data_IF_754090770902
#
_entry.id   IF_754090770902
#
_cell.length_a   1.000
_cell.length_b   1.000
_cell.length_c   1.000
_cell.angle_alpha   90.00
_cell.angle_beta   90.00
_cell.angle_gamma   90.00
#
_symmetry.space_group_name_H-M   'P 1'
#
loop_
_entity.id
_entity.type
_entity.pdbx_description
1 polymer ?
#
# COMPACT_ATOMS: atom_id res chain seq x y z
N UNK A 1 9.73 -108.92 -0.13
CA UNK A 1 9.61 -109.18 -1.76
C UNK A 1 8.31 -109.23 -2.24
N UNK A 2 8.45 -108.08 -3.47
CA UNK A 2 7.55 -108.41 -4.68
C UNK A 2 5.93 -107.61 -4.02
N UNK A 3 5.27 -106.77 -5.21
CA UNK A 3 5.49 -106.33 -6.33
C UNK A 3 4.18 -105.08 -5.78
N UNK A 4 4.30 -104.08 -6.43
CA UNK A 4 3.45 -103.01 -7.32
C UNK A 4 2.16 -103.40 -7.82
N UNK A 5 0.84 -102.67 -8.06
CA UNK A 5 0.67 -102.13 -9.51
C UNK A 5 -1.29 -101.67 -9.13
N UNK A 6 -1.36 -99.97 -8.73
CA UNK A 6 -1.89 -99.06 -10.21
C UNK A 6 -3.46 -99.04 -10.21
N UNK A 7 -4.24 -98.13 -9.72
CA UNK A 7 -4.55 -97.23 -10.90
C UNK A 7 -5.06 -95.85 -10.27
N UNK A 8 -4.81 -94.78 -11.25
CA UNK A 8 -4.82 -93.03 -10.89
C UNK A 8 -5.71 -93.29 -12.14
N UNK A 9 -6.94 -92.64 -11.71
CA UNK A 9 -7.80 -91.63 -12.79
C UNK A 9 -7.93 -90.04 -12.78
N UNK A 10 -7.05 -89.54 -13.49
CA UNK A 10 -6.63 -88.08 -13.57
C UNK A 10 -7.86 -87.79 -14.27
N UNK A 11 -8.70 -86.74 -13.35
CA UNK A 11 -9.63 -85.79 -13.92
C UNK A 11 -9.45 -84.80 -13.97
N UNK A 12 -9.61 -83.92 -15.58
CA UNK A 12 -9.31 -82.74 -15.82
C UNK A 12 -10.14 -81.71 -14.79
N UNK A 13 -9.67 -80.79 -13.72
CA UNK A 13 -10.75 -79.64 -13.73
C UNK A 13 -9.92 -78.29 -14.61
N UNK A 14 -10.93 -77.62 -14.79
CA UNK A 14 -10.53 -76.28 -15.94
C UNK A 14 -10.41 -75.18 -14.49
N UNK A 15 -9.31 -74.73 -14.69
CA UNK A 15 -8.65 -73.96 -14.10
C UNK A 15 -9.21 -72.19 -14.24
N UNK A 16 -10.29 -71.86 -13.42
CA UNK A 16 -10.96 -70.79 -13.57
C UNK A 16 -10.78 -69.49 -12.15
N UNK A 17 -9.51 -69.49 -12.68
CA UNK A 17 -9.42 -68.00 -11.14
C UNK A 17 -8.12 -67.35 -11.05
N UNK A 18 -7.53 -67.16 -11.79
CA UNK A 18 -6.16 -66.29 -11.90
C UNK A 18 -6.23 -64.80 -12.86
N UNK A 19 -7.25 -64.40 -13.33
CA UNK A 19 -7.18 -63.08 -14.10
C UNK A 19 -7.52 -62.20 -13.52
N UNK A 20 -8.43 -62.09 -12.75
CA UNK A 20 -9.01 -60.45 -12.15
C UNK A 20 -7.92 -60.24 -10.85
N UNK A 21 -7.01 -60.78 -10.37
CA UNK A 21 -5.95 -60.40 -9.77
C UNK A 21 -5.04 -59.26 -10.51
N UNK A 22 -4.18 -59.86 -11.44
CA UNK A 22 -3.35 -59.44 -12.45
C UNK A 22 -3.36 -58.03 -12.67
N UNK A 23 -5.11 -58.00 -13.68
CA UNK A 23 -5.54 -56.86 -14.28
C UNK A 23 -5.57 -55.75 -13.08
N UNK A 24 -6.26 -55.62 -11.49
CA UNK A 24 -6.11 -54.66 -10.80
C UNK A 24 -4.66 -54.56 -10.56
N UNK A 25 -3.70 -55.51 -10.36
CA UNK A 25 -2.11 -54.81 -10.12
C UNK A 25 -1.86 -54.50 -11.21
N UNK A 26 -2.04 -54.61 -12.15
CA UNK A 26 -1.14 -53.95 -13.20
C UNK A 26 -2.25 -52.34 -14.20
N UNK A 27 -3.41 -52.09 -13.67
CA UNK A 27 -3.83 -50.71 -12.92
C UNK A 27 -3.52 -49.76 -12.07
N UNK A 28 -3.34 -50.80 -11.15
CA UNK A 28 -2.58 -49.85 -9.98
C UNK A 28 -0.95 -49.22 -10.32
N UNK A 29 -0.57 -50.48 -11.07
CA UNK A 29 0.85 -50.20 -11.15
C UNK A 29 0.89 -48.67 -12.67
N UNK A 30 -0.08 -48.96 -13.48
CA UNK A 30 -0.11 -47.86 -14.60
C UNK A 30 -0.57 -46.24 -14.09
N UNK A 31 -1.68 -46.50 -13.29
CA UNK A 31 -1.94 -45.16 -12.28
C UNK A 31 -1.27 -44.86 -12.03
N UNK A 32 0.00 -45.33 -10.87
CA UNK A 32 0.91 -44.92 -10.07
C UNK A 32 2.24 -44.50 -10.66
N UNK A 33 2.24 -45.32 -12.49
CA UNK A 33 3.34 -44.38 -12.92
C UNK A 33 2.94 -43.13 -14.10
N UNK A 34 2.06 -43.02 -13.70
CA UNK A 34 1.19 -41.68 -14.98
C UNK A 34 0.38 -40.89 -14.30
N UNK A 35 -0.22 -41.23 -12.90
CA UNK A 35 -0.93 -39.96 -12.22
C UNK A 35 0.23 -39.17 -11.52
N UNK A 36 0.60 -38.38 -11.09
CA UNK A 36 2.21 -37.73 -10.57
C UNK A 36 1.09 -36.51 -10.41
N UNK A 37 0.98 -35.99 -8.99
CA UNK A 37 0.03 -34.24 -8.67
C UNK A 37 1.19 -34.45 -7.73
N UNK A 38 1.67 -33.41 -7.78
CA UNK A 38 2.08 -32.56 -6.88
C UNK A 38 1.42 -32.10 -5.17
N UNK A 39 2.29 -32.42 -3.88
CA UNK A 39 1.23 -32.22 -2.78
C UNK A 39 1.50 -30.58 -2.41
N UNK A 40 2.05 -29.83 -3.28
CA UNK A 40 2.03 -28.36 -2.86
C UNK A 40 1.99 -27.68 -4.16
N UNK A 41 0.80 -26.46 -4.29
CA UNK A 41 0.63 -25.85 -5.27
C UNK A 41 0.39 -24.69 -5.20
N UNK A 42 0.51 -23.57 -6.30
CA UNK A 42 -0.13 -22.06 -5.98
C UNK A 42 -0.68 -21.44 -7.07
N UNK A 43 -0.79 -22.71 -8.50
CA UNK A 43 -1.16 -22.40 -9.67
C UNK A 43 -1.93 -23.25 -10.31
N UNK A 44 -2.68 -23.20 -11.41
CA UNK A 44 -3.33 -24.08 -11.98
C UNK A 44 -2.99 -25.80 -12.07
N UNK A 45 -3.55 -26.73 -11.85
CA UNK A 45 -3.22 -28.29 -11.52
C UNK A 45 -3.40 -28.66 -13.00
N UNK A 46 -2.37 -29.77 -13.74
CA UNK A 46 -2.66 -30.45 -14.97
C UNK A 46 -3.18 -31.77 -14.46
N UNK A 47 -5.23 -31.80 -14.47
CA UNK A 47 -5.19 -33.51 -14.24
C UNK A 47 -4.83 -34.18 -15.81
N UNK A 48 -4.24 -34.97 -15.56
CA UNK A 48 -4.73 -36.13 -17.09
C UNK A 48 -6.01 -36.72 -17.04
N UNK A 49 -6.02 -36.62 -18.39
CA UNK A 49 -7.36 -37.52 -18.28
C UNK A 49 -7.56 -38.53 -18.64
N UNK A 50 -6.81 -39.39 -18.88
CA UNK A 50 -6.24 -40.79 -19.46
C UNK A 50 -4.86 -41.46 -19.03
N UNK A 51 -5.20 -43.00 -18.31
CA UNK A 51 -3.92 -43.39 -18.25
C UNK A 51 -3.90 -44.37 -19.68
N UNK A 52 -2.50 -44.74 -19.95
CA UNK A 52 -2.43 -46.14 -20.82
C UNK A 52 -2.21 -47.74 -20.10
N UNK A 53 -2.68 -48.61 -20.31
CA UNK A 53 -2.51 -50.00 -19.91
C UNK A 53 -2.52 -51.09 -20.83
N UNK A 54 -1.52 -51.38 -21.54
CA UNK A 54 -1.18 -52.03 -22.08
C UNK A 54 -1.15 -51.00 -23.82
N UNK A 55 -2.19 -51.95 -25.01
CA UNK A 55 -2.29 -50.69 -25.70
C UNK A 55 -4.01 -50.08 -25.67
N UNK A 56 -4.58 -49.96 -24.50
CA UNK A 56 -5.79 -49.66 -24.24
C UNK A 56 -5.60 -48.11 -23.30
N UNK A 57 -6.40 -47.41 -24.06
CA UNK A 57 -6.75 -46.22 -22.89
C UNK A 57 -7.92 -46.23 -22.00
N UNK A 58 -7.74 -45.65 -20.92
CA UNK A 58 -8.59 -45.76 -20.13
C UNK A 58 -9.22 -44.07 -19.53
N UNK A 59 -9.84 -43.92 -19.12
CA UNK A 59 -10.43 -42.22 -18.34
C UNK A 59 -10.43 -42.37 -17.34
N UNK A 60 -9.63 -40.86 -16.82
CA UNK A 60 -9.50 -40.89 -15.06
C UNK A 60 -10.84 -39.86 -14.88
N UNK A 61 -11.33 -40.49 -13.39
CA UNK A 61 -12.23 -39.50 -13.16
C UNK A 61 -11.81 -38.84 -11.85
N UNK A 62 -12.18 -37.44 -11.86
CA UNK A 62 -11.40 -36.69 -11.02
C UNK A 62 -12.72 -36.36 -10.24
N UNK A 63 -12.64 -36.68 -8.64
CA UNK A 63 -13.05 -36.06 -7.61
C UNK A 63 -12.37 -34.90 -7.25
N UNK A 64 -12.37 -33.76 -6.36
CA UNK A 64 -12.47 -32.60 -5.27
C UNK A 64 -13.24 -32.82 -4.29
N UNK A 65 -12.31 -32.72 -2.97
CA UNK A 65 -12.98 -32.54 -1.50
C UNK A 65 -13.67 -31.54 -1.38
N UNK A 66 -13.03 -30.28 -2.31
CA UNK A 66 -13.69 -29.00 -2.33
C UNK A 66 -13.55 -28.08 -3.11
N UNK A 67 -14.46 -28.35 -4.18
CA UNK A 67 -14.75 -27.48 -5.64
C UNK A 67 -14.34 -26.02 -5.36
N UNK A 68 -14.57 -25.23 -4.85
CA UNK A 68 -14.68 -23.68 -4.76
C UNK A 68 -12.74 -23.30 -5.00
N UNK A 69 -12.13 -24.61 -4.61
CA UNK A 69 -10.31 -24.58 -4.44
C UNK A 69 -9.43 -25.21 -5.30
N UNK A 70 -10.08 -26.25 -5.45
CA UNK A 70 -9.89 -27.30 -6.85
C UNK A 70 -10.99 -27.57 -7.84
N UNK A 71 -11.32 -27.02 -8.88
CA UNK A 71 -12.28 -28.11 -9.49
C UNK A 71 -11.89 -29.31 -10.43
N UNK A 72 -12.91 -30.19 -11.36
CA UNK A 72 -12.77 -30.84 -11.55
C UNK A 72 -11.87 -30.51 -13.19
N UNK A 73 -11.26 -29.46 -13.72
CA UNK A 73 -10.31 -28.67 -14.10
C UNK A 73 -9.06 -29.27 -13.95
N UNK A 74 -8.53 -28.88 -12.54
CA UNK A 74 -7.93 -28.10 -12.32
C UNK A 74 -7.44 -26.99 -12.17
N UNK A 75 -8.51 -26.18 -12.28
CA UNK A 75 -8.31 -24.59 -11.67
C UNK A 75 -8.22 -24.60 -10.22
N UNK A 76 -7.24 -23.93 -10.33
CA UNK A 76 -6.75 -23.53 -8.31
C UNK A 76 -7.13 -22.05 -7.86
N UNK A 77 -8.43 -22.04 -6.98
CA UNK A 77 -8.39 -20.87 -6.52
C UNK A 77 -7.83 -20.46 -5.28
N UNK A 78 -6.73 -20.12 -4.91
CA UNK A 78 -6.26 -19.69 -3.82
C UNK A 78 -6.82 -18.85 -2.76
N UNK A 79 -6.47 -19.12 -1.18
CA UNK A 79 -7.28 -18.19 -0.20
C UNK A 79 -6.62 -17.22 0.38
N UNK A 80 -6.47 -16.82 1.43
CA UNK A 80 -5.97 -16.01 2.57
C UNK A 80 -5.04 -16.87 3.26
N UNK A 81 -5.10 -18.42 3.32
CA UNK A 81 -4.67 -19.46 4.22
C UNK A 81 -4.54 -20.29 2.87
N UNK A 82 -3.57 -21.27 3.84
CA UNK A 82 -3.05 -22.64 3.17
C UNK A 82 -4.30 -23.50 3.27
N UNK A 83 -4.59 -24.11 2.29
CA UNK A 83 -5.99 -25.19 2.16
C UNK A 83 -5.84 -26.39 1.81
N UNK A 84 -5.85 -27.49 3.09
CA UNK A 84 -5.74 -28.87 1.56
C UNK A 84 -6.93 -29.58 1.54
N UNK A 85 -6.39 -30.26 0.13
CA UNK A 85 -7.65 -30.58 -0.39
C UNK A 85 -7.42 -31.94 -1.26
N UNK A 86 -7.86 -33.06 -0.81
CA UNK A 86 -8.05 -33.89 -0.89
C UNK A 86 -8.48 -34.23 -2.13
N UNK A 87 -7.80 -34.76 -3.29
CA UNK A 87 -8.57 -34.70 -5.11
C UNK A 87 -8.40 -36.42 -5.07
N UNK A 88 -9.12 -37.30 -5.80
CA UNK A 88 -9.15 -38.64 -5.61
C UNK A 88 -9.12 -38.81 -7.34
N UNK A 89 -8.51 -39.96 -7.93
CA UNK A 89 -8.59 -40.03 -9.48
C UNK A 89 -8.89 -41.91 -9.56
N UNK A 90 -10.08 -41.93 -10.16
CA UNK A 90 -10.49 -43.30 -10.04
C UNK A 90 -10.73 -43.37 -11.56
N UNK A 91 -10.15 -44.64 -11.73
CA UNK A 91 -10.24 -45.58 -13.26
C UNK A 91 -10.78 -46.90 -13.40
N UNK A 92 -11.76 -46.95 -14.25
CA UNK A 92 -12.81 -48.71 -14.57
C UNK A 92 -12.23 -48.94 -15.49
N UNK A 93 -12.26 -50.28 -15.48
CA UNK A 93 -11.91 -51.37 -16.64
C UNK A 93 -13.17 -52.10 -16.84
N UNK A 94 -13.18 -53.15 -17.79
CA UNK A 94 -14.20 -54.08 -17.50
C UNK A 94 -14.30 -54.55 -16.23
N UNK A 95 -13.50 -55.28 -15.61
CA UNK A 95 -13.23 -56.06 -14.90
C UNK A 95 -12.61 -55.71 -12.98
N UNK A 96 -12.23 -54.12 -13.07
CA UNK A 96 -11.31 -53.96 -12.05
C UNK A 96 -11.72 -52.38 -12.04
N UNK A 97 -11.54 -51.81 -10.29
CA UNK A 97 -11.51 -50.32 -10.67
C UNK A 97 -10.48 -50.12 -9.76
N UNK A 98 -9.93 -49.35 -9.69
CA UNK A 98 -8.72 -48.40 -8.75
C UNK A 98 -9.17 -47.08 -8.62
N UNK A 99 -8.63 -46.79 -7.49
CA UNK A 99 -8.59 -44.98 -7.47
C UNK A 99 -7.62 -44.34 -5.74
N UNK A 100 -6.81 -43.90 -6.78
CA UNK A 100 -6.08 -43.05 -6.13
C UNK A 100 -6.00 -41.75 -5.31
N UNK A 101 -5.22 -41.93 -4.56
CA UNK A 101 -5.92 -40.33 -3.32
C UNK A 101 -4.65 -39.40 -3.33
N UNK A 102 -5.06 -38.15 -3.36
CA UNK A 102 -3.78 -37.40 -3.13
C UNK A 102 -4.32 -36.24 -2.39
N UNK A 103 -3.20 -35.99 -1.56
CA UNK A 103 -3.08 -34.77 -0.78
C UNK A 103 -2.71 -33.52 -1.17
N UNK A 104 -3.21 -32.56 -1.46
CA UNK A 104 -2.85 -31.38 -2.07
C UNK A 104 -2.92 -30.06 -1.10
N UNK A 105 -1.92 -29.81 -0.86
CA UNK A 105 -2.20 -28.27 -0.30
C UNK A 105 -1.77 -27.11 -1.26
N UNK A 106 -3.03 -26.29 -1.35
CA UNK A 106 -3.35 -25.07 -2.20
C UNK A 106 -2.40 -24.22 -1.39
N UNK A 107 -1.03 -23.96 -1.42
CA UNK A 107 -0.49 -22.97 -0.76
C UNK A 107 -1.83 -21.03 -0.84
N UNK A 108 -1.51 -20.57 0.82
CA UNK A 108 -2.14 -19.12 0.55
C UNK A 108 -2.01 -18.48 -0.55
N UNK A 109 -2.36 -17.34 -0.99
CA UNK A 109 -2.48 -15.74 -1.68
C UNK A 109 -1.15 -15.78 -1.25
N UNK A 110 -0.04 -15.29 -2.02
CA UNK A 110 1.33 -14.71 -1.25
C UNK A 110 0.86 -12.84 -0.92
N UNK A 111 0.51 -13.09 -0.12
CA UNK A 111 0.62 -11.40 0.14
C UNK A 111 1.80 -10.94 0.21
N UNK A 112 2.28 -10.18 -0.66
CA UNK A 112 4.05 -9.59 -1.36
C UNK A 112 3.51 -8.50 0.19
N UNK A 113 4.15 -8.58 1.44
CA UNK A 113 4.34 -7.16 1.58
C UNK A 113 6.00 -7.05 1.91
N UNK A 114 6.83 -7.61 1.31
CA UNK A 114 8.26 -7.19 0.74
C UNK A 114 9.02 -5.35 0.65
N UNK A 115 7.93 -4.88 0.87
CA UNK A 115 8.27 -3.29 0.66
C UNK A 115 8.41 -2.64 2.24
N UNK A 116 9.08 -2.99 2.58
CA UNK A 116 9.85 -2.68 3.88
C UNK A 116 10.47 -1.20 3.21
N UNK A 117 9.81 0.14 3.88
CA UNK A 117 10.31 1.60 3.92
C UNK A 117 11.11 1.98 4.71
N UNK A 118 12.55 2.03 4.97
CA UNK A 118 12.71 1.94 6.08
C UNK A 118 12.93 3.41 6.56
N UNK A 119 13.02 4.40 4.85
CA UNK A 119 12.63 5.83 5.16
C UNK A 119 11.12 6.27 5.42
N UNK A 120 10.36 5.40 5.92
CA UNK A 120 8.81 5.99 6.17
C UNK A 120 8.34 5.08 7.13
N UNK A 121 8.16 5.73 8.35
CA UNK A 121 7.37 5.24 9.35
C UNK A 121 6.16 5.10 10.03
N UNK A 122 5.16 4.33 9.83
CA UNK A 122 4.38 4.22 9.99
C UNK A 122 3.76 3.30 11.34
N UNK A 123 3.21 4.51 12.49
CA UNK A 123 2.80 4.14 13.19
C UNK A 123 0.97 4.44 13.93
N UNK A 124 0.72 3.11 13.26
CA UNK A 124 -1.27 2.85 13.47
C UNK A 124 -1.31 3.20 14.58
N UNK A 125 -2.59 3.80 15.02
CA UNK A 125 -3.50 4.06 16.93
C UNK A 125 -3.95 2.93 17.03
N UNK A 126 -3.75 1.48 16.48
CA UNK A 126 -4.34 -0.12 16.41
C UNK A 126 -3.08 -0.38 17.10
N UNK A 127 -1.72 -0.12 16.59
CA UNK A 127 -0.52 -1.15 16.56
C UNK A 127 -0.01 -0.02 18.21
N UNK A 128 -0.26 0.98 18.88
CA UNK A 128 0.02 1.49 20.13
C UNK A 128 0.11 0.55 21.24
N UNK A 129 0.75 0.59 22.38
CA UNK A 129 0.63 -0.07 23.42
C UNK A 129 -0.25 0.32 24.16
N UNK A 130 -1.10 -0.50 24.30
CA UNK A 130 -2.77 -0.09 25.07
C UNK A 130 -2.03 0.02 26.53
N UNK A 131 -1.14 -0.36 27.23
CA UNK A 131 -0.74 -0.34 28.66
C UNK A 131 0.04 0.78 28.87
N UNK A 132 0.49 1.91 27.64
CA UNK A 132 0.97 3.46 27.53
C UNK A 132 -0.34 3.97 27.14
N UNK A 133 -1.73 3.98 27.24
CA UNK A 133 -2.70 4.96 26.84
C UNK A 133 -3.14 4.94 28.20
N UNK A 134 -3.38 6.41 28.63
CA UNK A 134 -3.38 7.59 29.58
C UNK A 134 -4.16 8.30 29.17
N UNK A 135 -5.50 8.32 30.06
CA UNK A 135 -7.02 9.17 29.55
C UNK A 135 -6.96 8.82 27.78
N UNK A 136 -7.10 7.80 27.15
CA UNK A 136 -7.23 8.06 25.79
C UNK A 136 -7.50 6.23 25.66
N UNK A 137 -8.33 5.86 25.17
CA UNK A 137 -9.17 4.89 24.30
C UNK A 137 -9.10 4.70 23.01
N UNK A 138 -9.19 3.28 22.17
CA UNK A 138 -9.13 2.77 20.77
C UNK A 138 -10.12 2.75 20.70
N UNK A 139 -11.42 3.55 19.28
CA UNK A 139 -12.64 3.22 18.92
C UNK A 139 -11.83 3.62 17.32
N UNK A 140 -12.81 2.41 17.12
CA UNK A 140 -12.95 2.20 15.60
C UNK A 140 -11.36 2.25 15.03
N UNK A 141 -10.42 1.86 15.69
CA UNK A 141 -9.16 2.07 14.98
C UNK A 141 -8.05 2.97 15.22
N UNK A 142 -9.18 4.00 16.36
CA UNK A 142 -8.84 5.07 16.48
C UNK A 142 -8.40 5.86 17.94
N UNK A 143 -7.48 6.51 18.61
CA UNK A 143 -7.33 6.52 19.53
C UNK A 143 -8.29 7.94 19.84
N UNK A 144 -9.12 8.10 20.59
CA UNK A 144 -9.66 9.11 21.43
C UNK A 144 -9.82 9.83 22.64
N UNK A 145 -10.23 10.34 22.89
CA UNK A 145 -10.10 10.55 24.65
C UNK A 145 -11.15 10.18 25.50
N UNK A 146 -10.67 9.63 26.70
CA UNK A 146 -12.02 8.72 27.91
C UNK A 146 -12.94 10.45 27.80
N UNK A 147 -14.37 9.47 28.38
CA UNK A 147 -15.42 10.25 27.98
C UNK A 147 -15.33 11.47 28.73
N UNK A 148 -14.41 11.22 29.82
CA UNK A 148 -14.23 12.79 30.55
C UNK A 148 -13.39 13.49 30.71
N UNK A 149 -12.47 13.19 29.71
CA UNK A 149 -10.99 13.61 30.19
C UNK A 149 -11.24 15.10 28.56
N UNK A 150 -10.51 16.47 29.25
CA UNK A 150 -10.53 17.33 28.45
C UNK A 150 -8.97 17.00 27.55
N UNK A 151 -8.16 16.35 28.04
CA UNK A 151 -6.69 16.87 27.50
C UNK A 151 -6.26 15.25 27.91
N UNK A 152 -5.39 14.91 26.95
CA UNK A 152 -4.66 13.26 27.03
C UNK A 152 -3.66 13.37 26.01
N UNK A 153 -2.30 12.35 26.59
CA UNK A 153 -1.06 12.54 25.83
C UNK A 153 -0.54 11.30 25.68
N UNK A 154 0.10 10.49 24.85
CA UNK A 154 0.80 9.45 24.54
C UNK A 154 2.30 9.77 24.39
N UNK A 155 3.09 8.92 24.84
CA UNK A 155 5.00 9.33 24.64
C UNK A 155 4.98 8.05 24.08
N UNK A 156 5.43 7.79 23.14
CA UNK A 156 5.54 6.47 22.12
C UNK A 156 7.20 6.26 22.79
N UNK A 157 7.81 5.15 23.16
CA UNK A 157 9.15 4.44 23.40
C UNK A 157 9.65 4.89 22.16
N UNK A 158 11.47 4.98 22.41
CA UNK A 158 12.02 5.47 21.47
C UNK A 158 12.21 4.25 19.93
N UNK A 159 12.00 4.93 19.23
CA UNK A 159 11.85 3.93 17.45
C UNK A 159 13.61 4.36 17.10
N UNK A 160 14.49 3.35 16.97
CA UNK A 160 15.33 3.01 15.94
C UNK A 160 15.36 3.08 14.60
N UNK A 161 16.17 4.14 14.05
CA UNK A 161 15.65 4.75 12.30
C UNK A 161 16.70 4.43 11.48
N UNK A 162 17.16 4.36 10.37
CA UNK A 162 18.24 4.55 9.76
C UNK A 162 18.90 6.20 9.62
N UNK A 163 20.21 6.53 10.05
CA UNK A 163 20.40 7.86 10.23
C UNK A 163 20.36 8.64 9.06
N UNK A 164 19.14 10.06 9.79
CA UNK A 164 19.06 10.71 8.91
C UNK A 164 19.76 12.41 9.17
N UNK A 165 19.38 13.32 8.11
CA UNK A 165 19.30 14.51 8.60
C UNK A 165 18.18 15.95 8.55
N UNK A 166 17.32 15.05 8.14
CA UNK A 166 15.97 15.86 7.56
C UNK A 166 14.73 14.74 8.16
N UNK A 167 13.93 15.04 8.88
CA UNK A 167 12.33 14.53 8.76
C UNK A 167 11.33 15.46 8.54
N UNK A 168 10.19 14.78 8.14
CA UNK A 168 8.57 15.30 8.41
C UNK A 168 7.97 14.48 9.27
N UNK A 169 7.80 15.17 10.03
CA UNK A 169 6.54 14.27 11.17
C UNK A 169 5.13 14.69 10.91
N UNK A 170 4.23 13.64 10.38
CA UNK A 170 2.64 14.13 10.30
C UNK A 170 2.40 13.32 10.84
N UNK A 171 0.06 13.62 10.95
CA UNK A 171 -0.79 12.40 11.91
C UNK A 171 -1.78 12.21 10.37
N UNK A 172 -2.55 11.35 10.71
CA UNK A 172 -3.73 11.37 10.35
C UNK A 172 -4.69 11.46 11.58
N UNK A 173 -5.36 12.78 11.61
CA UNK A 173 -6.40 12.40 12.40
C UNK A 173 -7.79 13.85 12.17
N UNK A 174 -8.89 13.24 12.68
CA UNK A 174 -10.32 14.00 12.78
C UNK A 174 -9.93 14.78 14.18
N UNK A 175 -10.00 16.14 14.15
CA UNK A 175 -10.45 17.38 14.60
C UNK A 175 -11.66 17.95 14.24
N UNK A 176 -11.38 19.27 15.05
CA UNK A 176 -12.49 20.53 14.88
C UNK A 176 -11.94 21.60 15.17
N UNK A 177 -13.13 22.68 15.36
CA UNK A 177 -12.20 24.14 15.78
C UNK A 177 -11.95 23.97 17.57
N UNK A 178 -12.67 23.09 18.12
CA UNK A 178 -12.79 23.24 19.24
C UNK A 178 -12.17 21.91 20.23
N UNK A 179 -11.78 20.87 18.85
CA UNK A 179 -10.73 19.74 19.47
C UNK A 179 -9.22 19.90 18.59
N UNK A 180 -8.15 19.31 19.24
CA UNK A 180 -6.81 19.54 18.67
C UNK A 180 -6.42 18.26 18.76
N UNK A 181 -4.99 18.16 17.48
CA UNK A 181 -4.05 16.83 17.89
C UNK A 181 -2.68 18.00 17.81
N UNK A 182 -1.87 17.26 18.55
CA UNK A 182 -0.45 18.22 18.48
C UNK A 182 0.37 16.91 18.30
N UNK A 183 1.48 16.83 17.48
CA UNK A 183 2.49 16.21 17.50
C UNK A 183 3.79 16.94 17.84
N UNK A 184 4.45 16.06 18.60
CA UNK A 184 6.04 16.71 19.26
C UNK A 184 6.73 15.49 19.05
N UNK A 185 7.94 15.63 18.77
CA UNK A 185 9.35 14.98 18.53
C UNK A 185 10.25 15.29 18.87
N UNK A 186 11.23 14.45 19.31
CA UNK A 186 12.80 14.82 19.74
C UNK A 186 13.39 14.18 19.25
N UNK A 187 14.39 13.97 18.40
CA UNK A 187 15.24 12.99 18.07
C UNK A 187 16.82 12.94 18.95
N UNK A 188 17.52 11.15 18.73
CA UNK A 188 18.68 11.45 19.42
C UNK A 188 19.72 11.65 18.29
N UNK A 189 21.33 12.36 18.67
CA UNK A 189 22.19 12.30 18.18
C UNK A 189 23.02 11.77 18.65
N UNK A 190 24.07 10.95 18.61
CA UNK A 190 25.19 10.99 19.13
C UNK A 190 25.12 10.01 20.67
N UNK A 191 23.93 9.89 21.05
CA UNK A 191 23.20 9.38 22.72
C UNK A 191 22.91 10.79 23.24
N UNK A 192 22.80 11.98 22.79
CA UNK A 192 22.02 12.95 23.22
C UNK A 192 20.89 13.11 22.42
N UNK A 193 19.44 13.45 23.38
CA UNK A 193 18.58 14.05 22.72
C UNK A 193 18.11 15.86 22.64
N UNK A 194 17.39 15.52 21.68
CA UNK A 194 16.88 16.96 21.43
C UNK A 194 15.96 17.46 22.56
N UNK A 195 15.40 18.22 22.43
CA UNK A 195 14.15 18.73 23.25
C UNK A 195 13.04 18.53 22.29
N UNK A 196 11.93 18.14 22.75
CA UNK A 196 10.62 18.05 21.75
C UNK A 196 10.57 19.19 20.96
N UNK A 197 10.49 19.10 19.65
CA UNK A 197 10.27 20.13 18.99
C UNK A 197 8.92 19.77 18.75
N UNK A 198 8.06 21.08 18.24
CA UNK A 198 6.70 21.02 18.39
C UNK A 198 6.26 21.42 16.97
N UNK A 199 5.05 20.59 16.38
CA UNK A 199 4.17 21.03 15.00
C UNK A 199 3.24 22.18 15.26
N UNK A 200 3.00 22.40 16.58
CA UNK A 200 1.89 22.75 17.07
C UNK A 200 0.55 22.24 17.13
N UNK A 201 -0.59 22.22 17.71
CA UNK A 201 -2.18 22.15 17.68
C UNK A 201 -2.30 22.38 16.86
N UNK A 202 -2.85 21.31 15.80
CA UNK A 202 -3.75 21.21 14.69
C UNK A 202 -5.47 21.09 15.11
N UNK A 203 -6.36 22.29 14.52
CA UNK A 203 -7.70 21.85 14.62
C UNK A 203 -8.71 22.40 12.90
N UNK A 204 -9.15 21.20 12.75
CA UNK A 204 -10.01 21.80 11.47
C UNK A 204 -10.71 23.03 11.41
N UNK A 205 -10.62 24.17 11.03
CA UNK A 205 -11.02 25.14 10.89
C UNK A 205 -10.70 26.51 12.19
N UNK A 206 -9.70 26.39 12.72
CA UNK A 206 -9.07 27.06 13.15
C UNK A 206 -7.95 28.00 12.41
N UNK A 207 -7.46 29.35 12.75
CA UNK A 207 -6.42 29.74 12.13
C UNK A 207 -4.93 29.00 12.79
N UNK A 208 -4.54 27.72 12.29
CA UNK A 208 -3.96 26.72 12.83
C UNK A 208 -2.50 27.52 12.40
N UNK A 209 -1.30 27.42 13.17
CA UNK A 209 0.06 28.33 12.65
C UNK A 209 1.47 27.18 13.45
N UNK A 210 2.29 26.67 11.84
CA UNK A 210 3.78 26.20 12.70
C UNK A 210 4.28 27.36 13.51
N UNK A 211 5.40 27.08 13.93
CA UNK A 211 6.15 27.96 14.75
C UNK A 211 7.72 27.17 14.66
N UNK A 212 8.74 27.68 14.20
CA UNK A 212 10.06 27.71 14.20
C UNK A 212 10.59 27.38 15.37
N UNK A 213 11.45 26.19 15.74
CA UNK A 213 12.13 26.22 17.40
C UNK A 213 13.33 25.24 16.86
N UNK A 214 14.69 25.70 17.89
CA UNK A 214 15.43 24.82 17.54
C UNK A 214 16.15 24.39 19.24
N UNK A 215 17.02 23.36 19.38
CA UNK A 215 18.02 23.32 20.28
C UNK A 215 19.67 23.64 19.27
N UNK A 216 20.71 23.31 20.31
CA UNK A 216 21.91 22.65 19.64
C UNK A 216 22.24 21.36 19.06
N UNK A 217 20.73 20.55 18.99
CA UNK A 217 20.75 19.06 17.96
C UNK A 217 19.68 19.33 16.48
N UNK A 218 19.02 19.94 16.91
CA UNK A 218 18.28 19.76 15.75
C UNK A 218 17.16 20.77 16.08
N UNK A 219 16.46 21.79 14.83
CA UNK A 219 15.63 22.61 14.73
C UNK A 219 14.21 22.24 13.91
N UNK A 220 12.89 22.64 14.13
CA UNK A 220 12.26 22.01 13.35
C UNK A 220 11.67 23.78 12.41
N UNK A 221 11.67 23.92 11.21
CA UNK A 221 11.50 25.00 10.25
C UNK A 221 10.17 24.68 9.63
N UNK A 222 9.33 25.38 10.46
CA UNK A 222 7.43 24.96 9.61
C UNK A 222 7.06 23.89 9.44
N UNK A 223 7.73 22.93 9.17
CA UNK A 223 7.10 21.28 9.15
C UNK A 223 8.53 20.63 9.12
N UNK A 224 9.57 21.26 8.39
CA UNK A 224 10.70 20.01 8.66
C UNK A 224 11.65 20.23 10.05
N UNK A 225 11.99 19.36 10.42
CA UNK A 225 13.18 18.91 11.33
C UNK A 225 13.89 18.60 10.46
N UNK A 226 15.56 19.58 10.99
CA UNK A 226 16.61 19.36 10.69
C UNK A 226 17.92 19.40 11.39
N UNK A 227 18.37 18.06 11.30
CA UNK A 227 19.41 18.34 12.50
C UNK A 227 20.66 18.98 11.74
N UNK A 228 21.00 19.21 13.16
CA UNK A 228 22.22 20.39 13.00
C UNK A 228 23.86 19.97 13.07
N UNK A 229 24.94 20.90 12.83
CA UNK A 229 26.38 20.66 12.96
C UNK A 229 26.65 19.43 11.92
N UNK A 230 25.77 18.98 10.85
CA UNK A 230 26.27 18.14 9.21
C UNK A 230 26.44 16.81 10.47
N UNK A 231 25.69 16.88 11.65
CA UNK A 231 25.25 15.55 12.06
C UNK A 231 24.18 14.35 11.21
N UNK A 232 23.89 13.24 12.20
CA UNK A 232 22.98 12.18 11.74
C UNK A 232 22.08 11.97 13.01
N UNK A 233 20.69 12.05 12.67
CA UNK A 233 19.88 11.35 14.23
C UNK A 233 19.94 9.97 13.95
N UNK A 234 20.02 8.90 14.57
CA UNK A 234 19.66 7.33 14.45
C UNK A 234 18.39 7.33 15.13
N UNK A 235 17.85 7.58 16.28
CA UNK A 235 16.29 7.68 17.00
C UNK A 235 15.71 8.72 16.91
N UNK A 236 14.22 8.67 17.36
CA UNK A 236 13.24 9.80 17.41
C UNK A 236 12.20 8.89 18.71
N UNK A 237 11.41 9.56 19.08
CA UNK A 237 10.62 10.01 20.02
C UNK A 237 9.32 10.51 20.08
N UNK A 238 8.48 10.39 20.40
CA UNK A 238 7.12 11.24 19.77
C UNK A 238 6.25 11.42 20.87
N UNK A 239 5.76 12.78 21.16
CA UNK A 239 4.71 12.84 21.91
C UNK A 239 3.48 13.01 21.29
N UNK A 240 2.41 12.87 21.15
CA UNK A 240 0.45 13.20 21.16
C UNK A 240 0.00 14.08 21.88
N UNK A 241 -0.67 15.30 21.61
CA UNK A 241 -1.39 15.34 22.63
C UNK A 241 -2.75 16.09 22.22
N UNK A 242 -3.82 15.21 22.92
CA UNK A 242 -5.27 15.28 22.13
C UNK A 242 -5.92 16.27 23.01
N UNK A 243 -6.35 17.27 22.40
CA UNK A 243 -7.60 18.08 23.56
C UNK A 243 -9.03 18.74 23.04
N UNK A 244 -9.82 18.99 23.94
CA UNK A 244 -10.89 19.51 23.43
C UNK A 244 -11.41 20.61 24.68
N UNK A 245 -12.19 21.50 23.97
CA UNK A 245 -12.60 22.60 25.54
C UNK A 245 -13.33 22.36 26.31
N UNK A 246 -14.23 21.32 25.93
CA UNK A 246 -15.32 21.21 26.81
C UNK A 246 -15.54 19.55 26.84
N UNK A 247 -15.96 18.80 27.91
CA UNK A 247 -16.53 17.12 27.37
C UNK A 247 -17.95 17.36 26.55
N UNK A 248 -18.58 18.03 26.92
CA UNK A 248 -19.84 17.67 25.23
C UNK A 248 -19.47 18.50 23.75
N UNK A 249 -17.92 18.76 23.94
CA UNK A 249 -17.24 18.34 21.96
C UNK A 249 -16.90 17.02 21.98
N UNK A 250 -17.61 16.54 20.77
CA UNK A 250 -16.50 15.08 20.68
C UNK A 250 -15.32 15.58 20.54
N UNK A 251 -14.55 14.23 20.95
CA UNK A 251 -13.08 13.88 20.96
C UNK A 251 -12.20 13.89 20.04
N UNK A 252 -11.14 14.39 19.71
CA UNK A 252 -10.15 14.32 18.41
C UNK A 252 -10.03 12.98 18.30
N UNK A 253 -9.66 12.69 16.69
CA UNK A 253 -9.48 11.03 16.64
C UNK A 253 -8.40 10.99 15.99
N UNK A 254 -7.49 10.42 16.45
CA UNK A 254 -6.02 10.23 16.12
C UNK A 254 -5.82 8.48 15.47
N UNK A 255 -5.78 8.77 13.85
CA UNK A 255 -5.48 7.27 13.56
C UNK A 255 -3.90 6.70 13.47
N UNK A 256 -2.92 7.62 12.64
CA UNK A 256 -1.46 7.29 12.44
C UNK A 256 -0.95 8.21 12.55
N UNK A 257 0.46 8.05 12.50
CA UNK A 257 1.76 9.30 13.14
C UNK A 257 2.60 8.51 12.33
N UNK A 258 3.54 9.57 11.17
CA UNK A 258 4.30 9.18 10.08
C UNK A 258 5.50 9.99 10.00
N UNK A 259 6.92 9.63 10.05
CA UNK A 259 7.61 9.90 10.07
C UNK A 259 8.18 9.54 8.44
N UNK A 260 8.75 10.34 7.86
CA UNK A 260 9.23 10.91 6.60
C UNK A 260 10.54 11.17 6.87
N UNK A 261 12.00 10.21 6.64
CA UNK A 261 13.14 10.33 6.80
C UNK A 261 13.87 10.76 5.45
N UNK A 262 15.07 11.97 5.84
CA UNK A 262 15.99 12.08 4.37
C UNK A 262 16.75 11.31 5.34
N UNK A 263 17.65 10.87 4.24
CA UNK A 263 18.75 9.70 4.61
C UNK A 263 19.84 10.22 3.54
N UNK A 264 20.72 10.68 3.77
CA UNK A 264 21.75 11.08 3.02
C UNK A 264 22.50 9.79 2.24
N UNK A 265 22.95 10.08 0.86
CA UNK A 265 23.21 8.84 0.05
C UNK A 265 22.74 7.17 0.00
N UNK A 266 21.42 7.75 0.58
CA UNK A 266 20.86 6.38 0.16
C UNK A 266 19.26 6.56 -0.84
N UNK A 267 19.70 5.09 -1.27
CA UNK A 267 18.54 5.01 -2.80
C UNK A 267 17.72 3.71 -2.49
N UNK A 268 16.87 3.74 -3.11
CA UNK A 268 15.60 2.53 -2.74
C UNK A 268 14.88 2.63 -4.16
N UNK A 269 15.45 1.12 -4.28
CA UNK A 269 15.17 0.89 -6.37
C UNK A 269 14.34 -0.67 -6.11
N UNK A 270 13.05 -0.13 -5.64
CA UNK A 270 12.24 -1.96 -5.68
C UNK A 270 12.20 -2.41 -7.15
N UNK A 271 11.87 -3.25 -7.24
CA UNK A 271 11.52 -4.09 -8.28
C UNK A 271 10.11 -4.18 -8.51
N UNK A 272 9.88 -4.06 -10.24
CA UNK A 272 8.52 -3.27 -10.59
C UNK A 272 8.63 -4.16 -11.91
N UNK A 273 9.20 -5.29 -12.29
CA UNK A 273 8.77 -6.66 -13.46
C UNK A 273 6.79 -7.02 -13.46
N UNK A 274 6.56 -6.43 -11.89
CA UNK A 274 4.86 -7.27 -12.47
C UNK A 274 4.30 -5.87 -12.85
N UNK A 275 4.51 -4.58 -12.64
CA UNK A 275 3.51 -3.82 -12.60
C UNK A 275 3.41 -3.32 -14.28
N UNK A 276 2.07 -3.11 -14.92
CA UNK A 276 1.66 -2.67 -15.61
C UNK A 276 2.72 -0.85 -16.72
N UNK A 277 2.39 -1.27 -17.89
CA UNK A 277 3.27 -0.21 -18.78
C UNK A 277 2.83 0.89 -18.34
N UNK A 278 1.50 1.01 -18.51
CA UNK A 278 0.55 1.83 -18.24
C UNK A 278 -0.63 2.06 -16.68
N UNK A 279 -0.33 3.38 -16.44
CA UNK A 279 -1.82 2.92 -15.28
C UNK A 279 -1.66 5.01 -15.18
N UNK A 280 -3.07 5.24 -14.92
CA UNK A 280 -3.59 6.52 -14.87
C UNK A 280 -5.11 6.65 -14.56
N UNK A 281 -4.81 7.06 -13.28
CA UNK A 281 -5.92 7.81 -12.44
C UNK A 281 -6.66 9.20 -12.89
N UNK A 282 -8.53 8.74 -12.93
CA UNK A 282 -9.20 10.11 -13.25
C UNK A 282 -9.15 10.84 -12.13
N UNK A 283 -8.52 11.59 -12.04
CA UNK A 283 -8.25 12.26 -10.83
C UNK A 283 -8.58 14.19 -11.41
N UNK A 284 -9.80 14.34 -10.76
CA UNK A 284 -10.12 16.02 -11.33
C UNK A 284 -9.25 16.86 -11.01
N UNK A 285 -9.33 18.10 -12.47
CA UNK A 285 -8.54 18.51 -12.60
C UNK A 285 -8.92 20.10 -11.81
N UNK A 286 -8.32 21.00 -11.15
CA UNK A 286 -8.86 22.06 -10.60
C UNK A 286 -7.36 22.97 -11.24
N UNK A 287 -7.60 24.05 -11.57
CA UNK A 287 -6.47 25.20 -11.84
C UNK A 287 -6.32 26.03 -11.18
N UNK A 288 -5.44 26.54 -10.66
CA UNK A 288 -5.28 27.43 -9.13
C UNK A 288 -5.67 28.85 -9.50
N UNK A 289 -5.22 29.06 -11.12
CA UNK A 289 -5.48 30.50 -11.37
C UNK A 289 -6.35 30.78 -11.60
N UNK A 290 -7.80 29.99 -11.39
CA UNK A 290 -9.13 30.48 -11.11
C UNK A 290 -9.32 31.09 -9.92
N UNK A 291 -8.63 31.08 -8.75
CA UNK A 291 -8.67 31.34 -7.58
C UNK A 291 -8.12 32.95 -7.92
N UNK A 292 -8.76 33.74 -8.06
CA UNK A 292 -8.30 35.20 -8.12
C UNK A 292 -8.09 35.56 -6.84
N UNK A 293 -6.78 36.26 -6.79
CA UNK A 293 -5.84 37.02 -5.52
C UNK A 293 -4.93 35.98 -5.09
N UNK A 294 -5.72 34.83 -5.15
CA UNK A 294 -4.35 33.89 -4.53
C UNK A 294 -3.70 32.68 -5.03
N UNK A 295 -4.36 32.65 -6.51
CA UNK A 295 -4.06 31.41 -7.14
C UNK A 295 -2.36 31.63 -7.51
N UNK A 296 -1.34 32.62 -7.05
CA UNK A 296 -0.17 32.12 -7.83
C UNK A 296 0.44 31.30 -6.13
N UNK A 297 -0.29 31.08 -5.30
CA UNK A 297 0.02 30.44 -4.05
C UNK A 297 -0.53 29.30 -3.40
N UNK A 298 -1.27 29.12 -4.21
CA UNK A 298 -2.11 27.87 -3.40
C UNK A 298 -2.03 26.40 -4.21
N UNK A 299 -0.68 25.91 -4.70
CA UNK A 299 -0.41 25.06 -5.75
C UNK A 299 -0.71 24.02 -4.77
N UNK A 300 -0.31 23.75 -3.32
CA UNK A 300 -0.21 22.70 -2.39
C UNK A 300 -1.73 22.23 -2.10
N UNK A 301 -2.58 23.13 -1.68
CA UNK A 301 -4.24 22.82 -0.80
C UNK A 301 -5.09 23.18 -2.24
N UNK A 302 -4.69 23.65 -4.11
CA UNK A 302 -4.89 22.74 -4.97
C UNK A 302 -4.93 21.49 -5.22
N UNK A 303 -4.03 20.76 -5.19
CA UNK A 303 -3.38 19.31 -5.07
C UNK A 303 -4.12 18.74 -4.31
N UNK A 304 -4.20 19.18 -2.61
CA UNK A 304 -5.19 18.19 -1.54
C UNK A 304 -6.56 18.15 -2.14
N UNK A 305 -6.92 19.45 -2.56
CA UNK A 305 -8.54 19.64 -3.26
C UNK A 305 -8.47 18.12 -4.14
N UNK A 306 -7.81 18.29 -5.52
CA UNK A 306 -8.00 17.17 -6.36
C UNK A 306 -7.85 15.61 -5.91
N UNK A 307 -6.85 15.35 -4.86
CA UNK A 307 -7.05 14.40 -3.90
C UNK A 307 -7.75 13.34 -3.17
N UNK A 308 -8.73 14.96 -2.52
CA UNK A 308 -9.93 14.85 -1.39
C UNK A 308 -11.11 14.52 -2.62
N UNK A 309 -11.19 15.31 -3.90
CA UNK A 309 -12.19 15.20 -5.03
C UNK A 309 -12.05 13.53 -5.63
N UNK A 310 -10.72 12.66 -6.31
CA UNK A 310 -10.20 11.93 -6.70
C UNK A 310 -11.34 10.55 -5.50
N UNK A 311 -10.92 11.03 -4.04
CA UNK A 311 -11.65 9.81 -3.79
C UNK A 311 -12.90 10.05 -2.53
N UNK A 312 -13.95 10.45 -3.94
CA UNK A 312 -15.18 10.73 -3.72
C UNK A 312 -15.90 11.95 -2.67
N UNK A 313 -15.05 12.96 -2.30
CA UNK A 313 -15.58 13.86 -1.22
C UNK A 313 -15.92 15.04 -2.23
N UNK A 314 -17.17 15.57 -1.84
CA UNK A 314 -17.97 16.69 -2.80
C UNK A 314 -17.59 17.63 -2.10
N UNK A 315 -16.48 18.53 -2.29
CA UNK A 315 -15.71 19.59 -1.66
C UNK A 315 -17.20 21.31 -2.20
N UNK A 316 -17.60 21.13 -3.75
CA UNK A 316 -18.10 22.15 -4.14
C UNK A 316 -19.23 22.44 -3.68
N UNK A 317 -19.73 21.88 -2.66
CA UNK A 317 -21.23 22.19 -2.02
C UNK A 317 -20.66 23.50 -0.77
N UNK A 318 -19.62 23.38 -0.23
CA UNK A 318 -18.95 24.57 0.59
C UNK A 318 -18.56 26.05 -0.30
N UNK A 319 -17.62 25.62 -1.87
CA UNK A 319 -17.26 26.99 -2.59
C UNK A 319 -17.25 26.32 -4.28
N UNK A 320 -17.62 27.07 -4.75
CA UNK A 320 -17.31 26.38 -6.78
C UNK A 320 -16.25 26.59 -6.70
N UNK A 321 -15.08 26.62 -6.25
CA UNK A 321 -13.49 26.46 -6.10
C UNK A 321 -13.75 25.47 -5.19
N UNK A 322 -13.29 24.50 -5.43
CA UNK A 322 -13.13 23.61 -4.15
C UNK A 322 -11.77 23.80 -3.53
N UNK A 323 -10.47 24.38 -4.18
CA UNK A 323 -9.16 24.50 -3.76
C UNK A 323 -9.35 26.39 -3.48
N UNK A 324 -10.19 26.79 -3.45
CA UNK A 324 -10.50 28.50 -2.07
C UNK A 324 -10.89 27.96 -1.32
N UNK A 325 -11.78 26.91 -0.99
CA UNK A 325 -11.96 26.33 0.18
C UNK A 325 -11.15 25.67 1.02
N UNK A 326 -9.88 24.70 0.12
CA UNK A 326 -8.81 24.03 1.21
C UNK A 326 -7.90 25.03 0.84
N UNK A 327 -7.46 25.74 0.61
CA UNK A 327 -6.59 26.96 1.08
C UNK A 327 -6.56 27.89 2.09
N UNK A 328 -8.25 28.24 2.63
CA UNK A 328 -8.80 28.76 3.43
C UNK A 328 -8.53 27.84 4.83
N UNK A 329 -8.78 26.08 4.46
CA UNK A 329 -9.18 25.93 5.66
C UNK A 329 -7.74 25.16 5.94
N UNK A 330 -6.78 24.66 5.25
CA UNK A 330 -5.35 24.03 5.70
C UNK A 330 -3.88 24.99 5.79
N UNK A 331 -4.46 26.81 5.68
CA UNK A 331 -3.70 27.04 5.95
C UNK A 331 -3.20 27.40 7.08
N UNK A 332 -1.68 27.60 6.68
CA UNK A 332 -0.64 27.96 8.13
C UNK A 332 -0.69 29.50 8.09
N UNK A 333 -0.98 29.97 9.48
CA UNK A 333 -0.97 31.63 9.69
C UNK A 333 0.65 31.60 10.30
N UNK A 334 0.75 31.21 10.53
CA UNK A 334 2.42 31.35 11.32
C UNK A 334 3.44 31.37 10.24
N UNK A 335 3.77 30.64 8.89
CA UNK A 335 4.61 30.61 8.13
C UNK A 335 3.82 31.75 7.02
N UNK A 336 2.16 32.12 7.28
CA UNK A 336 2.11 32.94 6.47
C UNK A 336 1.67 32.56 4.68
N UNK A 337 1.79 30.89 4.98
CA UNK A 337 1.41 30.13 3.39
C UNK A 337 -0.14 29.75 3.22
N UNK A 338 -0.24 29.08 1.99
CA UNK A 338 -1.48 27.52 1.65
C UNK A 338 -1.13 26.91 2.11
N UNK A 339 -0.89 26.29 3.43
CA UNK A 339 -0.75 24.93 3.87
C UNK A 339 0.62 25.07 3.56
N UNK A 340 1.64 24.15 4.85
CA UNK A 340 2.46 23.72 4.63
C UNK A 340 1.75 21.90 4.59
N UNK A 341 2.87 21.23 4.51
CA UNK A 341 2.92 19.73 3.72
C UNK A 341 1.81 19.05 4.96
N UNK A 342 2.35 19.06 6.20
CA UNK A 342 1.69 18.30 7.54
C UNK A 342 0.19 18.99 7.18
N UNK A 343 -0.01 20.44 7.21
CA UNK A 343 -1.06 20.71 7.28
C UNK A 343 -1.98 20.34 6.05
N UNK A 344 -1.88 20.14 5.11
CA UNK A 344 -2.20 19.64 4.19
C UNK A 344 -3.15 18.23 4.27
N UNK A 345 -2.06 17.64 4.82
CA UNK A 345 -2.18 15.94 4.97
C UNK A 345 -3.26 15.76 6.26
N UNK A 346 -3.39 16.30 7.42
CA UNK A 346 -4.14 16.08 8.17
C UNK A 346 -5.36 16.82 7.90
N UNK A 347 -5.59 17.98 7.75
CA UNK A 347 -6.45 18.85 6.58
C UNK A 347 -7.23 17.77 5.71
N UNK A 348 -6.85 17.04 4.69
CA UNK A 348 -7.39 15.66 4.08
C UNK A 348 -7.86 14.94 5.15
N UNK A 349 -7.00 14.57 6.15
CA UNK A 349 -7.54 13.43 6.83
C UNK A 349 -8.76 13.88 8.04
N UNK A 350 -9.09 15.05 8.11
CA UNK A 350 -10.24 15.24 8.51
C UNK A 350 -11.24 15.11 8.10
N UNK A 351 -11.15 14.20 6.74
CA UNK A 351 -12.50 13.56 5.78
C UNK A 351 -12.51 12.57 6.04
N UNK A 352 -11.96 12.16 7.17
CA UNK A 352 -11.83 10.49 7.34
C UNK A 352 -10.81 9.56 6.24
N UNK A 353 -10.11 10.18 5.74
CA UNK A 353 -8.72 9.42 4.81
C UNK A 353 -7.63 9.44 5.71
N UNK A 354 -6.85 8.42 5.39
CA UNK A 354 -5.25 8.04 6.04
C UNK A 354 -4.71 8.82 4.72
N UNK A 355 -4.29 10.46 5.14
CA UNK A 355 -3.36 10.95 4.66
C UNK A 355 -1.84 11.60 5.30
N UNK A 356 -0.98 11.48 5.15
CA UNK A 356 0.44 11.74 5.84
C UNK A 356 1.34 12.28 4.52
N UNK A 357 2.50 12.87 5.18
CA UNK A 357 3.83 13.08 4.25
C UNK A 357 4.23 12.25 4.23
N UNK A 358 4.81 11.55 3.12
CA UNK A 358 5.50 10.75 2.78
C UNK A 358 7.14 11.11 1.58
N UNK A 359 7.72 10.18 1.90
CA UNK A 359 9.24 10.09 1.19
C UNK A 359 9.38 9.49 0.62
N UNK A 360 9.97 9.34 -1.42
CA UNK A 360 10.63 8.50 -1.67
C UNK A 360 11.56 8.57 -2.67
N UNK A 361 12.34 7.31 -3.09
CA UNK A 361 13.65 7.82 -3.44
C UNK A 361 13.76 7.32 -4.92
N UNK A 362 12.89 7.09 -5.41
CA UNK A 362 13.16 6.61 -6.86
C UNK A 362 12.00 5.75 -7.32
N UNK A 363 11.43 6.42 -9.16
CA UNK A 363 10.56 6.27 -9.41
C UNK A 363 9.98 4.90 -9.16
N UNK A 364 10.65 3.96 -9.29
CA UNK A 364 10.22 2.47 -9.14
C UNK A 364 9.02 2.63 -7.88
N UNK A 365 9.90 3.18 -6.52
CA UNK A 365 8.69 2.99 -5.61
C UNK A 365 7.66 3.70 -5.75
N UNK A 366 7.45 5.14 -6.52
CA UNK A 366 6.54 5.46 -7.09
C UNK A 366 5.36 5.04 -7.60
N UNK A 367 5.67 4.10 -8.82
CA UNK A 367 5.28 3.59 -9.65
C UNK A 367 4.68 2.40 -8.25
N UNK A 368 5.13 1.68 -7.73
CA UNK A 368 4.72 0.39 -6.60
C UNK A 368 3.79 1.16 -5.60
N UNK A 369 3.89 2.68 -5.45
CA UNK A 369 2.87 3.59 -4.55
C UNK A 369 1.64 3.54 -5.25
N UNK A 370 2.07 4.31 -6.60
CA UNK A 370 0.60 4.57 -7.87
C UNK A 370 -0.44 2.99 -7.71
N UNK A 371 0.57 2.15 -8.05
CA UNK A 371 -0.04 0.72 -8.12
C UNK A 371 -0.82 0.08 -7.04
N UNK A 372 -0.38 0.36 -5.62
CA UNK A 372 -0.77 -0.36 -4.37
C UNK A 372 -1.50 0.74 -3.90
N UNK A 373 -1.50 2.02 -4.10
CA UNK A 373 -1.84 2.77 -3.20
C UNK A 373 -3.10 4.14 -4.00
N UNK A 374 -2.38 4.84 -4.89
CA UNK A 374 -3.14 5.50 -5.69
C UNK A 374 -2.26 7.04 -6.26
N UNK A 375 -2.98 7.84 -6.69
CA UNK A 375 -2.31 8.98 -6.67
C UNK A 375 -2.14 9.84 -5.56
N UNK A 376 -0.64 10.46 -6.31
CA UNK A 376 -0.21 11.65 -4.60
C UNK A 376 0.37 13.12 -5.47
N UNK A 377 0.11 13.76 -4.32
CA UNK A 377 0.72 15.31 -4.51
C UNK A 377 2.07 14.88 -4.06
N UNK A 378 3.16 15.95 -5.30
CA UNK A 378 4.13 15.43 -5.45
C UNK A 378 5.10 17.01 -5.43
N UNK A 379 6.03 17.10 -4.75
CA UNK A 379 6.82 18.78 -4.12
C UNK A 379 7.61 18.57 -5.39
N UNK A 380 7.59 19.53 -6.22
CA UNK A 380 8.66 19.47 -7.35
C UNK A 380 9.55 20.76 -6.85
N UNK A 381 10.61 20.97 -7.40
CA UNK A 381 11.18 22.65 -7.79
C UNK A 381 12.44 22.78 -8.96
N UNK A 382 12.74 23.73 -9.43
CA UNK A 382 13.39 23.62 -10.46
C UNK A 382 13.14 23.77 -12.18
N UNK A 383 13.66 23.57 -12.72
CA UNK A 383 13.30 23.53 -14.36
C UNK A 383 12.51 22.66 -14.81
N UNK A 384 10.63 22.50 -15.08
CA UNK A 384 10.28 21.69 -15.30
C UNK A 384 10.50 21.49 -16.91
N UNK A 385 10.54 22.10 -17.89
CA UNK A 385 10.74 22.21 -19.17
C UNK A 385 9.79 23.25 -19.87
N UNK A 386 8.66 23.14 -18.90
CA UNK A 386 7.81 23.77 -19.33
C UNK A 386 7.78 25.58 -18.75
N UNK A 387 8.42 25.31 -17.42
CA UNK A 387 8.33 26.85 -17.04
C UNK A 387 9.58 26.33 -15.84
N UNK A 388 9.48 27.54 -15.21
CA UNK A 388 10.62 27.20 -13.80
C UNK A 388 9.81 27.43 -12.80
N UNK A 389 10.24 26.70 -11.60
CA UNK A 389 9.73 27.10 -9.88
C UNK A 389 10.55 27.19 -8.92
N UNK A 390 10.77 27.73 -8.16
CA UNK A 390 11.02 27.91 -6.63
C UNK A 390 10.19 26.59 -5.51
N UNK A 391 9.69 26.09 -6.36
CA UNK A 391 8.92 25.15 -5.49
C UNK A 391 7.21 25.15 -5.47
N UNK A 392 7.00 24.32 -5.84
CA UNK A 392 5.42 23.45 -6.51
C UNK A 392 4.75 22.42 -5.99
N UNK A 393 3.39 22.24 -6.02
CA UNK A 393 2.82 21.01 -5.43
C UNK A 393 2.37 20.23 -6.93
N UNK A 394 2.06 19.53 -7.75
CA UNK A 394 1.28 18.30 -8.58
C UNK A 394 0.94 17.44 -8.13
N UNK A 395 -0.32 16.84 -8.66
CA UNK A 395 -0.82 15.29 -8.36
C UNK A 395 -0.12 14.78 -9.38
N UNK A 396 0.56 13.37 -9.07
CA UNK A 396 1.09 12.14 -9.91
C UNK A 396 -0.20 11.35 -10.06
N UNK A 397 -0.87 11.47 -11.34
CA UNK A 397 -1.87 10.51 -11.71
C UNK A 397 -1.08 9.06 -12.40
N UNK A 398 -0.17 8.84 -12.48
CA UNK A 398 0.21 7.32 -12.85
C UNK A 398 1.44 7.51 -14.08
N UNK A 399 1.89 6.46 -14.59
CA UNK A 399 3.05 6.54 -15.74
C UNK A 399 2.37 6.20 -17.10
N UNK A 400 3.69 6.25 -18.04
CA UNK A 400 3.12 5.51 -19.40
C UNK A 400 4.50 5.23 -19.80
N UNK A 401 4.57 3.88 -20.04
CA UNK A 401 6.00 3.25 -20.51
C UNK A 401 5.50 3.07 -22.04
N UNK A 402 6.35 3.44 -22.97
CA UNK A 402 5.98 3.47 -24.62
C UNK A 402 7.12 2.21 -24.85
N UNK A 403 6.85 1.61 -26.19
CA UNK A 403 6.91 0.57 -26.73
C UNK A 403 8.65 0.50 -26.76
N UNK A 404 9.38 1.69 -26.83
CA UNK A 404 10.34 2.21 -27.18
C UNK A 404 11.14 2.03 -25.78
N UNK A 405 10.50 2.24 -24.92
CA UNK A 405 11.27 2.53 -23.57
C UNK A 405 11.27 3.99 -22.77
N UNK A 406 10.72 4.88 -23.71
CA UNK A 406 10.29 6.23 -23.01
C UNK A 406 9.71 6.27 -22.00
N UNK A 407 9.78 7.08 -20.75
CA UNK A 407 8.52 6.91 -19.96
C UNK A 407 7.97 8.30 -19.87
N UNK A 408 7.09 8.57 -19.31
CA UNK A 408 6.19 10.04 -19.07
C UNK A 408 5.81 10.03 -17.74
N UNK A 409 5.43 10.59 -16.98
CA UNK A 409 4.82 10.66 -15.52
C UNK A 409 3.83 11.66 -15.73
N UNK A 410 2.29 10.88 -15.99
CA UNK A 410 1.00 11.54 -15.84
C UNK A 410 1.12 12.18 -14.65
N UNK A 411 0.51 14.02 -14.85
CA UNK A 411 -0.02 14.56 -14.11
C UNK A 411 -0.87 15.86 -13.75
N UNK A 412 -1.64 15.79 -13.09
CA UNK A 412 -2.40 17.39 -12.62
C UNK A 412 -1.07 18.53 -12.31
N UNK A 413 -0.80 19.13 -13.12
CA UNK A 413 -0.01 20.22 -12.60
C UNK A 413 -1.48 21.62 -12.29
N UNK A 414 -1.39 22.02 -11.17
CA UNK A 414 -2.61 23.16 -10.95
C UNK A 414 -1.78 24.46 -11.76
N UNK A 415 -0.86 24.72 -11.74
CA UNK A 415 -0.35 25.71 -12.58
C UNK A 415 -0.62 26.20 -14.16
N UNK A 416 -0.86 24.63 -14.91
CA UNK A 416 -0.95 24.57 -16.37
C UNK A 416 -2.04 24.92 -16.71
N UNK A 417 -2.11 25.93 -17.85
CA UNK A 417 -3.12 26.29 -18.12
C UNK A 417 -3.32 27.01 -19.79
N UNK A 418 -3.93 27.49 -20.69
CA UNK A 418 -3.48 28.12 -21.48
C UNK A 418 -2.10 29.10 -22.08
N UNK A 419 -1.97 29.70 -20.69
CA UNK A 419 -0.64 30.61 -21.24
C UNK A 419 0.62 29.52 -21.05
N UNK A 420 0.32 28.83 -21.14
CA UNK A 420 1.54 27.80 -21.52
C UNK A 420 1.70 27.14 -22.86
N UNK A 421 0.54 27.51 -23.76
CA UNK A 421 0.54 27.22 -24.67
C UNK A 421 -0.74 26.38 -24.92
N UNK A 422 -0.38 25.23 -26.25
CA UNK A 422 -1.47 24.31 -26.42
C UNK A 422 -0.70 22.90 -26.56
N UNK A 423 -1.80 21.59 -25.96
CA UNK A 423 -1.16 20.30 -26.50
C UNK A 423 -0.47 19.84 -27.82
N UNK A 424 -0.51 18.46 -27.88
CA UNK A 424 0.38 18.37 -29.89
C UNK A 424 -1.30 18.01 -30.42
N UNK A 425 -2.04 18.09 -29.69
CA UNK A 425 -3.76 18.27 -31.14
C UNK A 425 -3.96 19.68 -31.14
N UNK A 426 -3.27 20.58 -30.80
CA UNK A 426 -3.47 22.09 -30.75
C UNK A 426 -4.51 22.77 -30.18
N UNK A 427 -4.62 21.72 -29.20
CA UNK A 427 -5.54 21.91 -27.65
C UNK A 427 -5.43 22.98 -26.51
N UNK A 428 -5.76 24.09 -26.06
CA UNK A 428 -4.96 24.65 -25.15
C UNK A 428 -4.69 23.70 -23.55
N UNK A 429 -3.42 23.94 -23.16
CA UNK A 429 -3.05 22.98 -22.24
C UNK A 429 -3.96 23.42 -20.90
N UNK A 430 -4.70 22.52 -20.34
CA UNK A 430 -5.40 22.55 -19.44
C UNK A 430 -5.17 21.30 -18.37
N UNK A 431 -4.29 21.81 -16.77
CA UNK A 431 -3.74 21.01 -15.91
C UNK A 431 -3.35 19.80 -16.24
N UNK A 432 -3.58 18.75 -16.67
CA UNK A 432 -3.03 17.77 -17.27
C UNK A 432 -1.97 18.18 -18.27
N UNK A 433 -0.98 17.14 -17.73
CA UNK A 433 0.48 17.01 -18.60
C UNK A 433 1.15 15.56 -18.11
N UNK A 434 1.95 15.23 -19.57
CA UNK A 434 3.27 14.33 -19.47
C UNK A 434 4.56 14.90 -19.55
N UNK A 435 5.01 14.44 -17.98
CA UNK A 435 6.46 15.42 -17.73
C UNK A 435 7.40 13.99 -18.38
N UNK A 436 8.49 14.07 -19.12
CA UNK A 436 9.42 13.07 -19.69
C UNK A 436 10.13 12.58 -17.97
N UNK A 437 10.02 11.58 -17.93
CA UNK A 437 10.52 11.15 -16.27
C UNK A 437 12.08 11.60 -15.85
N UNK A 438 13.02 11.93 -17.00
CA UNK A 438 14.08 12.95 -16.29
C UNK A 438 13.85 14.14 -15.97
N UNK A 439 12.90 14.91 -16.58
CA UNK A 439 12.41 16.13 -16.42
C UNK A 439 12.02 16.41 -15.05
N UNK A 440 10.98 15.35 -14.74
CA UNK A 440 10.62 14.90 -13.28
C UNK A 440 11.23 14.63 -12.20
N UNK A 441 12.45 13.78 -12.37
CA UNK A 441 13.11 13.42 -12.20
C UNK A 441 13.85 13.81 -11.02
N UNK A 442 14.74 15.00 -12.18
CA UNK A 442 15.45 16.45 -11.50
C UNK A 442 14.72 17.26 -10.68
N UNK A 443 13.70 17.43 -10.79
CA UNK A 443 13.14 18.59 -9.94
C UNK A 443 12.06 17.70 -8.95
N UNK A 444 12.02 16.60 -9.31
CA UNK A 444 11.21 16.05 -7.74
C UNK A 444 11.93 15.89 -6.37
N UNK A 445 11.20 16.13 -5.01
CA UNK A 445 12.22 16.08 -4.41
C UNK A 445 12.11 14.79 -3.57
N UNK A 446 11.31 14.15 -4.37
CA UNK A 446 10.82 12.77 -3.01
C UNK A 446 9.57 12.88 -2.48
N UNK A 447 9.08 14.12 -1.63
CA UNK A 447 8.65 14.43 -0.68
C UNK A 447 6.92 14.20 -1.72
N UNK A 448 5.77 13.46 -1.02
CA UNK A 448 4.51 13.21 -1.40
C UNK A 448 3.63 13.43 -0.77
N UNK A 449 2.61 13.52 -0.77
CA UNK A 449 1.13 13.63 0.21
C UNK A 449 0.58 12.29 -0.19
N UNK A 450 0.42 11.43 0.97
CA UNK A 450 -0.21 10.23 0.86
C UNK A 450 -1.81 10.30 0.83
N UNK A 451 -2.67 9.46 0.20
CA UNK A 451 -3.49 9.30 0.64
C UNK A 451 -4.44 7.92 0.59
N UNK A 452 -5.12 7.23 1.71
CA UNK A 452 -5.23 5.67 1.71
C UNK A 452 -6.69 5.86 1.58
#
# INVERSE_FOLDING_TARGET
>A
MKKTIIFTIIILWILAGCSNVSEENDLKKSMENQILIPSMISNQLDLPQSIMMGNDSYEIIWESSDTDIIDATGLVKQTDEDISVTLKATVHTQNATHTMIFEVTVMKKEKVNHFIKPHQILVYADRIDKAKLNDLKLVDHKLELEDNMLEATYESDPIETPSFTKMVGSWSAISSLDATVELQVKVMVDGIWSKYLSYRAWGLGRNNFSLDASDHIAKISTDEIMILNDKKAQQIQYKMILKRKDISISSPKLELVSFALTIPNYTYTPSTDHLPSFLDYEVPMLNQQEVIDIGSSICSPTSAAMLLLYKGHDLSIEDELPHRFTARLFRDYGANIYGNWVFNTVGMSSYNETAYVGVMYSFEELMIHLAQVGPVAASVSGDMGLYHTNGHLIVVRGYRITDFGDVYVLVNDPNINARFGNDANGDPLYVYYEFPLETFMKTWKGIAYVIE
#
